data_IF_726568639692
#
_entry.id   IF_726568639692
#
_cell.length_a   1.000
_cell.length_b   1.000
_cell.length_c   1.000
_cell.angle_alpha   90.00
_cell.angle_beta   90.00
_cell.angle_gamma   90.00
#
_symmetry.space_group_name_H-M   'P 1'
#
loop_
_entity.id
_entity.type
_entity.pdbx_description
1 polymer ?
#
# COMPACT_ATOMS: atom_id res chain seq x y z
N UNK A 1 -52.21 -14.27 22.82
CA UNK A 1 -51.13 -13.69 22.77
C UNK A 1 -49.97 -14.58 23.20
N UNK A 2 -49.51 -15.84 23.80
CA UNK A 2 -48.57 -16.71 23.44
C UNK A 2 -48.32 -17.13 22.38
N UNK A 3 -48.91 -17.05 21.30
CA UNK A 3 -48.66 -17.49 19.98
C UNK A 3 -47.70 -16.77 18.88
N UNK A 4 -48.76 -15.61 19.38
CA UNK A 4 -47.78 -14.10 18.61
C UNK A 4 -46.84 -13.82 19.07
N UNK A 5 -46.32 -14.00 20.36
CA UNK A 5 -45.03 -13.45 20.70
C UNK A 5 -44.32 -14.71 20.63
N UNK A 6 -44.50 -16.30 20.30
CA UNK A 6 -43.37 -16.98 19.98
C UNK A 6 -43.09 -16.78 18.76
N UNK A 7 -44.07 -16.65 17.50
CA UNK A 7 -43.58 -16.28 16.27
C UNK A 7 -42.80 -15.20 16.48
N UNK A 8 -43.06 -13.73 17.04
CA UNK A 8 -41.99 -12.73 16.70
C UNK A 8 -40.96 -13.09 17.38
N UNK A 9 -40.30 -13.98 18.25
CA UNK A 9 -39.10 -14.11 18.92
C UNK A 9 -38.54 -14.48 17.71
N UNK A 10 -39.44 -15.95 17.21
CA UNK A 10 -38.89 -16.88 16.40
C UNK A 10 -38.58 -16.12 15.04
N UNK A 11 -39.11 -15.07 14.35
CA UNK A 11 -38.65 -14.44 13.26
C UNK A 11 -37.55 -13.03 14.01
N UNK A 12 -37.61 -13.00 14.89
CA UNK A 12 -36.32 -12.14 15.24
C UNK A 12 -35.13 -12.59 15.53
N UNK A 13 -35.40 -14.70 15.89
CA UNK A 13 -33.64 -15.48 16.15
C UNK A 13 -33.37 -15.28 15.09
N UNK A 14 -34.55 -15.59 13.89
CA UNK A 14 -33.89 -15.95 12.81
C UNK A 14 -33.60 -14.87 12.05
N UNK A 15 -33.66 -13.53 11.70
CA UNK A 15 -33.62 -12.38 11.44
C UNK A 15 -32.42 -12.04 11.83
N UNK A 16 -31.95 -12.42 13.15
CA UNK A 16 -30.51 -11.94 13.84
C UNK A 16 -29.49 -13.13 13.17
N UNK A 17 -29.54 -14.41 13.60
CA UNK A 17 -28.94 -15.28 12.88
C UNK A 17 -28.56 -15.32 11.14
N UNK A 18 -29.79 -15.12 10.23
CA UNK A 18 -29.39 -14.75 9.17
C UNK A 18 -28.39 -13.43 8.88
N UNK A 19 -29.07 -12.47 9.46
CA UNK A 19 -28.27 -11.11 9.68
C UNK A 19 -26.45 -11.48 10.09
N UNK A 20 -26.34 -12.24 11.31
CA UNK A 20 -25.06 -12.33 11.32
C UNK A 20 -24.29 -13.33 10.48
N UNK A 21 -25.20 -14.16 10.20
CA UNK A 21 -24.46 -14.97 8.89
C UNK A 21 -23.93 -14.27 7.00
N UNK A 22 -24.50 -13.09 6.95
CA UNK A 22 -24.94 -12.77 5.92
C UNK A 22 -23.24 -11.66 6.33
N UNK A 23 -23.43 -10.81 7.17
CA UNK A 23 -21.99 -10.24 7.75
C UNK A 23 -21.06 -11.23 7.85
N UNK A 24 -21.14 -12.46 8.29
CA UNK A 24 -19.63 -13.37 8.46
C UNK A 24 -18.96 -13.66 6.69
N UNK A 25 -20.12 -14.36 6.06
CA UNK A 25 -20.25 -14.75 4.83
C UNK A 25 -20.27 -14.02 3.53
N UNK A 26 -20.53 -12.89 3.86
CA UNK A 26 -20.77 -11.69 2.83
C UNK A 26 -21.26 -12.05 1.98
N UNK A 27 -22.57 -12.41 1.71
CA UNK A 27 -23.58 -12.65 1.27
C UNK A 27 -25.12 -11.52 1.38
N UNK A 28 -25.55 -12.05 0.44
CA UNK A 28 -27.20 -11.19 0.54
C UNK A 28 -27.93 -11.13 1.84
N UNK A 29 -28.17 -10.18 2.39
CA UNK A 29 -28.60 -8.64 2.10
C UNK A 29 -27.60 -7.68 1.90
N UNK A 30 -26.48 -8.07 2.92
CA UNK A 30 -25.53 -6.89 3.44
C UNK A 30 -24.62 -6.59 2.30
N UNK A 31 -24.09 -7.61 1.29
CA UNK A 31 -23.16 -7.18 0.13
C UNK A 31 -23.55 -6.41 -0.85
N UNK A 32 -25.18 -6.60 -0.67
CA UNK A 32 -25.92 -6.07 -1.50
C UNK A 32 -26.42 -4.63 -1.28
N UNK A 33 -27.00 -4.45 -0.06
CA UNK A 33 -27.26 -2.67 0.44
C UNK A 33 -25.45 -1.94 0.69
N UNK A 34 -24.44 -2.54 0.94
CA UNK A 34 -23.08 -2.13 0.73
C UNK A 34 -22.80 -1.48 -0.66
N UNK A 35 -23.48 -2.15 -1.98
CA UNK A 35 -23.42 -1.82 -3.47
C UNK A 35 -24.55 -0.36 -3.43
N UNK A 36 -25.47 -0.40 -3.09
CA UNK A 36 -26.52 0.41 -3.34
C UNK A 36 -26.23 1.99 -2.80
N UNK A 37 -25.93 1.81 -1.36
CA UNK A 37 -25.60 3.07 -0.85
C UNK A 37 -24.14 3.56 -1.82
N UNK A 38 -23.16 2.85 -3.17
CA UNK A 38 -22.33 3.28 -4.10
C UNK A 38 -22.84 4.14 -5.05
N UNK A 39 -23.90 3.36 -5.33
CA UNK A 39 -24.66 4.21 -6.44
C UNK A 39 -25.58 5.14 -6.77
N UNK A 40 -25.97 5.34 -5.32
CA UNK A 40 -26.41 6.45 -5.24
C UNK A 40 -25.56 7.98 -4.56
N UNK A 41 -24.13 7.83 -4.44
CA UNK A 41 -23.47 9.16 -4.57
C UNK A 41 -23.25 9.89 -5.98
N UNK A 42 -23.25 10.89 -6.24
CA UNK A 42 -22.87 11.56 -7.41
C UNK A 42 -21.38 11.56 -7.39
N UNK A 43 -20.46 10.87 -8.39
CA UNK A 43 -18.67 11.27 -8.75
C UNK A 43 -19.13 12.62 -7.94
N UNK A 44 -18.43 12.64 -7.10
CA UNK A 44 -18.18 14.32 -6.52
C UNK A 44 -16.10 13.94 -7.32
N UNK A 45 -16.10 14.47 -8.14
CA UNK A 45 -14.44 14.47 -8.79
C UNK A 45 -13.49 14.34 -7.70
N UNK A 46 -12.91 13.13 -7.93
CA UNK A 46 -11.91 12.31 -6.67
C UNK A 46 -10.77 13.62 -6.59
N UNK A 47 -11.07 14.13 -4.88
CA UNK A 47 -10.30 14.59 -4.42
C UNK A 47 -9.13 13.81 -3.69
N UNK A 48 -7.88 14.14 -3.69
CA UNK A 48 -7.12 13.59 -2.94
C UNK A 48 -7.96 13.71 -1.54
N UNK A 49 -8.01 12.67 -0.49
CA UNK A 49 -8.54 12.43 0.88
C UNK A 49 -7.75 13.09 1.63
N UNK A 50 -8.38 13.96 1.95
CA UNK A 50 -7.64 15.21 2.83
C UNK A 50 -7.05 14.24 4.38
N UNK A 51 -6.11 13.56 4.10
CA UNK A 51 -5.41 12.88 5.49
C UNK A 51 -4.41 13.15 6.43
N UNK A 52 -4.48 13.39 6.87
CA UNK A 52 -3.32 13.50 8.23
C UNK A 52 -2.20 12.79 7.92
N UNK A 53 -1.00 13.06 7.15
CA UNK A 53 0.28 12.07 7.36
C UNK A 53 0.62 12.30 8.58
N UNK A 54 1.24 11.17 8.72
CA UNK A 54 1.70 10.82 10.72
C UNK A 54 3.30 11.76 10.12
N UNK A 55 3.07 13.18 11.06
CA UNK A 55 3.83 14.13 11.67
C UNK A 55 4.62 14.54 12.82
N UNK A 56 4.13 12.94 13.42
CA UNK A 56 4.76 13.46 15.12
C UNK A 56 5.87 13.02 15.74
N UNK A 57 6.91 13.78 15.22
CA UNK A 57 8.10 12.93 15.83
C UNK A 57 8.73 13.32 17.37
N UNK A 58 8.02 13.42 18.51
CA UNK A 58 7.59 12.94 19.19
C UNK A 58 8.30 11.41 19.91
N UNK A 59 9.44 11.43 20.38
CA UNK A 59 10.40 10.10 20.96
C UNK A 59 11.06 9.56 19.76
N UNK A 60 10.93 10.10 18.54
CA UNK A 60 11.12 9.12 17.59
C UNK A 60 12.98 9.04 17.58
N UNK A 61 13.81 8.74 17.47
CA UNK A 61 14.86 8.32 16.88
C UNK A 61 15.55 9.15 15.82
N UNK A 62 15.89 10.13 15.58
CA UNK A 62 16.60 10.93 14.72
C UNK A 62 17.77 10.71 14.29
N UNK A 63 18.41 10.51 13.03
CA UNK A 63 19.52 9.91 12.46
C UNK A 63 20.04 11.23 11.53
N UNK A 64 21.24 11.16 11.28
CA UNK A 64 21.82 11.76 10.21
C UNK A 64 21.64 11.47 9.20
N UNK A 65 20.75 12.04 8.73
CA UNK A 65 20.55 11.80 6.95
C UNK A 65 21.82 11.51 6.05
N UNK A 66 22.82 12.40 6.22
CA UNK A 66 24.38 12.18 5.69
C UNK A 66 25.00 10.74 6.01
N UNK A 67 24.66 9.92 6.29
CA UNK A 67 24.51 8.53 7.21
C UNK A 67 24.27 7.44 6.29
N UNK A 68 23.31 7.95 5.31
CA UNK A 68 23.10 7.24 4.07
C UNK A 68 23.81 6.81 3.51
N UNK A 69 24.13 5.94 2.97
CA UNK A 69 24.99 5.18 2.42
C UNK A 69 24.97 4.88 1.08
N UNK A 70 26.39 4.90 0.14
CA UNK A 70 26.09 4.97 -1.05
C UNK A 70 25.39 3.70 -1.83
N UNK A 71 25.61 2.45 -1.38
CA UNK A 71 25.08 1.16 -1.30
C UNK A 71 23.76 1.08 -0.76
N UNK A 72 23.11 1.82 -0.29
CA UNK A 72 21.89 1.89 0.40
C UNK A 72 20.76 1.62 -0.86
N UNK A 73 19.99 0.66 -0.21
CA UNK A 73 18.29 0.58 -0.88
C UNK A 73 17.47 1.65 -0.90
N UNK A 74 17.12 2.56 -1.39
CA UNK A 74 16.26 4.01 -1.00
C UNK A 74 14.99 4.06 -2.05
N UNK A 75 13.94 3.47 -1.35
CA UNK A 75 12.53 2.86 -1.88
C UNK A 75 11.92 4.27 -1.51
N UNK A 76 10.84 4.68 -2.68
CA UNK A 76 10.31 5.63 -2.91
C UNK A 76 9.14 4.55 -2.75
N UNK A 77 7.91 4.55 -1.78
CA UNK A 77 6.53 3.73 -1.26
C UNK A 77 4.98 4.66 -2.11
N UNK A 78 4.75 4.12 -2.81
CA UNK A 78 3.62 5.04 -3.20
C UNK A 78 2.94 3.94 -3.44
N UNK A 79 1.35 4.47 -2.98
CA UNK A 79 0.08 3.31 -3.22
C UNK A 79 -1.07 3.89 -1.82
N UNK A 80 -1.48 2.97 -1.95
CA UNK A 80 -3.06 3.12 -0.93
C UNK A 80 -2.93 2.69 0.47
N UNK A 81 -3.75 2.32 1.32
CA UNK A 81 -3.75 1.81 2.81
C UNK A 81 -3.17 0.84 3.15
N UNK A 82 -2.73 -0.28 2.13
CA UNK A 82 -1.92 -1.39 2.36
C UNK A 82 -0.32 -1.23 2.01
N UNK A 83 -0.01 -0.13 1.59
CA UNK A 83 1.06 0.81 1.31
C UNK A 83 1.44 1.72 2.58
N UNK A 84 0.65 2.36 2.89
CA UNK A 84 0.40 3.53 4.63
C UNK A 84 0.69 2.13 5.64
N UNK A 85 0.23 3.01 6.74
CA UNK A 85 0.13 2.17 8.16
C UNK A 85 -1.13 2.10 8.28
N UNK A 86 -2.22 0.76 7.58
CA UNK A 86 -2.82 0.30 8.07
C UNK A 86 -2.82 -1.07 8.32
N UNK A 87 -1.88 -1.67 8.92
CA UNK A 87 -1.59 -2.78 9.48
C UNK A 87 -2.14 -2.90 11.15
N UNK A 88 -1.87 -4.17 11.79
CA UNK A 88 -2.68 -4.47 12.97
C UNK A 88 -1.49 -4.06 14.25
N UNK A 89 -0.68 -4.12 13.61
CA UNK A 89 0.72 -4.74 14.37
C UNK A 89 1.95 -3.77 14.29
N UNK A 90 2.25 -2.84 14.95
CA UNK A 90 3.07 -1.96 14.58
C UNK A 90 4.79 -2.99 15.01
N UNK A 91 5.56 -1.96 14.21
CA UNK A 91 6.64 -2.69 14.05
C UNK A 91 8.19 -1.46 14.28
N UNK A 92 9.10 -2.22 15.02
CA UNK A 92 10.05 -1.23 14.88
C UNK A 92 11.53 -2.05 14.16
N UNK A 93 12.15 -1.27 13.59
CA UNK A 93 13.39 -1.64 12.94
C UNK A 93 14.40 -2.27 13.57
N UNK A 94 15.49 -3.27 13.47
CA UNK A 94 16.28 -3.98 14.67
C UNK A 94 17.71 -3.49 13.93
N UNK A 95 17.35 -3.61 12.60
CA UNK A 95 18.60 -3.09 11.50
C UNK A 95 18.70 -2.09 11.30
N UNK A 96 19.75 -1.23 10.84
CA UNK A 96 19.95 0.04 9.88
C UNK A 96 18.64 0.66 8.82
N UNK A 97 17.88 0.19 8.78
CA UNK A 97 16.36 0.56 8.08
C UNK A 97 16.22 2.13 8.74
N UNK A 98 16.41 2.99 7.62
CA UNK A 98 16.13 4.60 7.96
C UNK A 98 14.46 4.87 7.40
N UNK A 99 13.50 5.89 8.25
CA UNK A 99 12.65 6.40 7.54
C UNK A 99 12.97 7.71 6.86
N UNK A 100 13.11 8.50 5.84
CA UNK A 100 13.29 9.84 5.38
C UNK A 100 12.24 10.03 5.19
N UNK A 101 11.53 11.21 6.21
CA UNK A 101 10.36 11.84 6.53
C UNK A 101 10.15 12.83 5.52
N UNK A 102 10.03 12.82 4.21
CA UNK A 102 9.73 13.56 3.13
C UNK A 102 9.01 15.37 3.57
N UNK A 103 8.36 15.56 4.85
CA UNK A 103 7.57 16.93 4.74
C UNK A 103 8.45 17.61 5.65
N UNK A 104 9.41 16.78 6.44
CA UNK A 104 10.61 18.02 7.22
C UNK A 104 11.68 17.82 6.65
N UNK A 105 12.25 16.78 5.63
CA UNK A 105 13.26 16.49 5.01
C UNK A 105 14.54 15.92 6.01
N UNK A 106 13.86 15.29 6.75
CA UNK A 106 14.84 14.74 8.42
C UNK A 106 14.81 12.67 7.73
N UNK A 107 15.64 12.65 8.77
CA UNK A 107 15.68 10.82 8.74
C UNK A 107 15.64 10.23 10.03
N UNK A 108 15.06 9.34 10.38
CA UNK A 108 14.99 8.76 11.61
C UNK A 108 14.88 7.15 11.78
N UNK A 109 15.44 6.31 12.67
CA UNK A 109 15.43 5.15 12.87
C UNK A 109 14.16 4.40 12.32
N UNK A 110 13.63 3.16 11.70
CA UNK A 110 12.47 2.96 10.84
C UNK A 110 11.67 2.57 12.22
N UNK A 111 10.42 3.51 12.07
CA UNK A 111 9.51 2.33 13.54
C UNK A 111 8.20 2.55 13.03
N UNK A 112 7.23 1.83 13.06
CA UNK A 112 5.82 2.08 12.98
C UNK A 112 4.90 2.89 13.57
N UNK A 113 3.98 3.97 13.42
CA UNK A 113 3.82 3.92 11.98
C UNK A 113 4.58 4.90 11.04
N UNK A 114 5.05 4.53 9.78
CA UNK A 114 5.89 5.28 9.04
C UNK A 114 5.63 6.70 9.22
N UNK A 115 6.60 8.16 9.42
CA UNK A 115 6.66 9.06 9.14
C UNK A 115 6.37 9.53 7.67
N UNK A 116 5.77 10.39 6.96
CA UNK A 116 5.03 10.80 5.61
C UNK A 116 4.24 9.88 5.09
N UNK A 117 3.21 9.33 5.63
CA UNK A 117 2.46 8.68 4.84
C UNK A 117 0.88 8.65 5.92
N UNK A 118 0.05 8.02 5.78
CA UNK A 118 -1.29 8.18 7.08
C UNK A 118 -1.65 6.94 7.49
N UNK A 119 -2.66 7.17 8.31
CA UNK A 119 -2.53 5.89 9.59
C UNK A 119 -1.87 5.77 10.65
N UNK A 120 -2.17 4.47 11.30
CA UNK A 120 -1.48 5.03 13.14
C UNK A 120 -0.79 3.36 13.14
N UNK A 121 -1.30 2.41 12.06
CA UNK A 121 -1.37 0.73 12.64
C UNK A 121 0.38 0.80 12.16
N UNK A 122 0.31 -0.50 11.86
CA UNK A 122 2.35 -1.10 11.35
C UNK A 122 1.75 -0.94 9.45
N UNK A 123 2.99 -1.47 9.30
CA UNK A 123 3.21 -1.65 7.75
C UNK A 123 4.15 -2.72 7.34
N UNK A 124 4.57 -2.90 5.82
CA UNK A 124 5.13 -4.13 5.61
C UNK A 124 6.89 -3.75 5.85
N UNK A 125 6.77 -2.57 5.61
CA UNK A 125 7.75 -2.01 5.07
C UNK A 125 9.14 -1.58 5.96
N UNK A 126 8.75 -1.69 6.72
CA UNK A 126 9.59 -1.74 7.93
C UNK A 126 10.14 -3.38 8.24
N UNK A 127 9.58 -4.17 8.39
CA UNK A 127 9.97 -5.42 8.08
C UNK A 127 10.68 -5.74 7.34
N UNK A 128 10.45 -5.62 5.96
CA UNK A 128 11.07 -5.71 4.90
C UNK A 128 12.63 -5.18 5.23
N UNK A 129 12.45 -4.10 5.09
CA UNK A 129 13.91 -3.44 5.49
C UNK A 129 14.69 -4.58 6.68
N UNK A 130 14.20 -4.86 7.44
CA UNK A 130 15.16 -5.69 8.30
C UNK A 130 15.43 -7.13 7.50
N UNK A 131 14.72 -7.70 7.02
CA UNK A 131 14.34 -8.71 6.06
C UNK A 131 15.46 -8.83 5.03
N UNK A 132 15.53 -7.64 4.39
CA UNK A 132 16.45 -7.15 2.76
C UNK A 132 18.10 -7.57 3.78
N UNK A 133 18.64 -6.91 4.89
CA UNK A 133 19.65 -6.50 5.69
C UNK A 133 19.62 -8.20 6.30
N UNK A 134 18.87 -8.42 6.83
CA UNK A 134 19.55 -9.96 7.10
C UNK A 134 19.68 -10.81 6.57
N UNK A 135 18.81 -10.66 5.17
CA UNK A 135 19.38 -11.93 4.44
C UNK A 135 20.72 -11.58 3.62
N UNK A 136 21.56 -10.18 4.05
CA UNK A 136 22.44 -10.17 3.34
C UNK A 136 22.26 -9.31 1.59
N UNK A 137 21.25 -9.21 1.44
CA UNK A 137 20.62 -8.19 -0.22
C UNK A 137 20.70 -6.74 -0.19
N UNK A 138 20.82 -6.22 1.36
CA UNK A 138 21.48 -5.06 1.24
C UNK A 138 22.14 -4.69 2.91
N UNK A 139 22.97 -3.41 2.58
CA UNK A 139 23.42 -3.23 4.41
C UNK A 139 22.70 -2.30 4.38
N UNK A 140 22.04 -1.28 4.20
CA UNK A 140 21.19 -0.03 5.02
C UNK A 140 20.04 -0.02 3.85
N UNK A 141 18.71 0.11 4.54
CA UNK A 141 17.56 0.53 3.87
C UNK A 141 17.06 1.89 4.17
N UNK A 142 16.50 2.49 3.23
CA UNK A 142 15.79 3.96 3.34
C UNK A 142 14.69 4.07 2.95
N UNK A 143 13.45 4.13 3.92
CA UNK A 143 11.89 3.78 3.35
C UNK A 143 11.78 5.41 3.36
N UNK A 144 10.82 6.19 2.59
CA UNK A 144 10.25 7.13 1.93
C UNK A 144 8.93 6.73 1.42
N UNK A 145 7.89 6.82 2.31
CA UNK A 145 6.44 6.22 1.64
C UNK A 145 5.79 7.76 1.62
N UNK A 146 5.07 7.93 0.87
CA UNK A 146 3.74 8.94 0.74
C UNK A 146 2.68 8.35 -0.07
N UNK A 147 2.35 6.93 0.45
CA UNK A 147 0.93 6.58 0.17
C UNK A 147 -0.30 7.39 0.91
N UNK A 148 -1.36 7.26 0.65
CA UNK A 148 -2.33 7.56 0.61
C UNK A 148 -3.84 6.91 0.89
N UNK A 149 -4.37 6.53 1.69
CA UNK A 149 -5.69 5.54 2.26
C UNK A 149 -6.55 5.65 1.35
N UNK A 150 -6.75 4.65 0.89
CA UNK A 150 -8.67 4.91 0.11
C UNK A 150 -8.58 5.41 -0.89
N UNK A 151 -7.46 5.52 -1.95
CA UNK A 151 -7.19 6.29 -3.13
C UNK A 151 -7.17 5.51 -4.19
N UNK A 152 -7.86 5.82 -5.63
CA UNK A 152 -7.37 5.12 -6.63
C UNK A 152 -6.22 5.74 -7.54
N UNK A 153 -6.16 4.70 -8.54
CA UNK A 153 -4.72 5.33 -9.39
C UNK A 153 -4.97 6.48 -10.08
N UNK A 154 -6.97 6.88 -10.66
CA UNK A 154 -6.96 8.47 -10.82
C UNK A 154 -6.17 9.81 -10.66
N UNK A 155 -6.39 10.03 -9.29
CA UNK A 155 -5.70 10.54 -8.47
C UNK A 155 -4.17 10.53 -8.64
N UNK A 156 -3.57 9.49 -8.63
CA UNK A 156 -1.72 9.38 -8.84
C UNK A 156 -1.49 9.76 -10.23
N UNK A 157 -2.32 10.16 -11.31
CA UNK A 157 -1.89 10.21 -12.87
C UNK A 157 -1.27 11.70 -13.04
N UNK A 158 -0.87 12.43 -11.87
CA UNK A 158 -0.42 14.01 -12.51
C UNK A 158 0.04 14.66 -11.22
N UNK A 159 0.68 15.92 -11.55
CA UNK A 159 0.59 16.95 -10.39
C UNK A 159 -0.39 17.09 -9.36
N UNK A 160 -1.56 17.16 -9.51
CA UNK A 160 -2.49 17.29 -8.77
C UNK A 160 -2.77 16.62 -7.46
N UNK A 161 -2.44 15.21 -7.22
CA UNK A 161 -2.36 14.65 -6.60
C UNK A 161 -1.15 14.27 -5.63
N UNK A 162 -1.66 12.71 -5.05
CA UNK A 162 -0.01 12.59 -4.67
C UNK A 162 1.14 12.37 -4.90
N UNK A 163 1.11 12.07 -6.22
CA UNK A 163 2.31 11.76 -7.02
C UNK A 163 3.57 13.26 -6.87
N UNK A 164 2.78 14.21 -6.25
CA UNK A 164 3.81 15.35 -6.03
C UNK A 164 4.40 15.66 -5.03
N UNK A 165 4.27 14.73 -3.88
CA UNK A 165 4.88 14.25 -2.83
C UNK A 165 5.89 13.56 -3.03
N UNK A 166 6.21 12.61 -4.46
CA UNK A 166 7.14 12.20 -4.73
C UNK A 166 8.28 12.72 -5.34
N UNK A 167 8.33 13.90 -5.97
CA UNK A 167 9.12 15.65 -6.41
C UNK A 167 9.63 16.02 -4.86
N UNK A 168 8.38 16.00 -4.05
CA UNK A 168 9.13 17.08 -2.84
C UNK A 168 9.86 16.10 -2.20
N UNK A 169 9.72 14.90 -1.61
CA UNK A 169 10.51 13.45 -1.76
C UNK A 169 11.82 13.32 -1.91
N UNK A 170 12.23 13.73 -3.44
CA UNK A 170 13.13 13.57 -4.37
C UNK A 170 14.24 14.58 -3.94
N UNK A 171 13.26 16.05 -4.00
CA UNK A 171 14.01 16.99 -3.50
C UNK A 171 14.87 17.02 -2.21
N UNK A 172 14.25 16.61 -1.23
CA UNK A 172 14.35 16.17 0.07
C UNK A 172 16.06 15.55 0.03
N UNK A 173 15.86 14.29 -0.45
CA UNK A 173 16.47 12.78 -0.60
C UNK A 173 18.23 13.81 -1.45
N UNK A 174 17.66 14.17 -2.77
CA UNK A 174 18.89 15.15 -3.12
C UNK A 174 19.77 16.12 -2.73
N UNK A 175 19.05 16.46 -1.36
CA UNK A 175 19.84 17.29 -0.49
C UNK A 175 21.28 16.51 -0.02
N UNK A 176 20.89 15.20 0.43
CA UNK A 176 22.27 14.19 1.06
C UNK A 176 22.59 13.31 -0.24
N UNK A 177 22.73 14.11 -1.66
CA UNK A 177 23.60 13.65 -2.73
C UNK A 177 22.77 12.32 -2.99
N UNK A 178 21.61 11.92 -2.80
CA UNK A 178 20.95 10.69 -2.87
C UNK A 178 20.00 10.60 -4.27
N UNK A 179 19.53 9.39 -4.60
CA UNK A 179 18.18 9.08 -5.38
C UNK A 179 17.60 7.78 -5.12
N UNK A 180 16.33 7.50 -5.27
CA UNK A 180 15.70 6.19 -5.41
C UNK A 180 16.67 5.36 -6.24
N UNK A 181 16.32 4.48 -5.34
CA UNK A 181 17.03 2.65 -6.47
C UNK A 181 15.78 1.93 -6.79
N UNK A 182 14.78 2.22 -6.22
CA UNK A 182 13.42 1.99 -6.44
C UNK A 182 11.73 2.57 -6.31
N UNK A 183 10.91 2.42 -6.60
CA UNK A 183 9.54 2.59 -6.74
C UNK A 183 8.92 1.70 -6.39
N UNK A 184 8.09 1.61 -5.09
CA UNK A 184 7.18 0.19 -4.75
C UNK A 184 5.66 1.03 -4.90
N UNK A 185 5.29 -0.06 -5.85
CA UNK A 185 3.63 0.57 -6.12
C UNK A 185 2.84 -0.76 -5.45
N UNK A 186 2.14 -0.09 -4.32
CA UNK A 186 0.98 -1.30 -3.66
C UNK A 186 -0.12 -0.56 -3.82
N UNK A 187 -1.21 -0.94 -4.84
CA UNK A 187 -2.72 0.06 -4.95
C UNK A 187 -3.44 -0.55 -5.91
N UNK A 188 -4.24 -1.22 -5.53
CA UNK A 188 -5.37 -1.89 -6.68
C UNK A 188 -7.10 -1.78 -5.74
N UNK A 189 -7.00 -1.88 -4.40
CA UNK A 189 -7.85 -2.34 -3.93
C UNK A 189 -9.33 -1.56 -4.06
N UNK A 190 -8.79 -0.13 -4.46
CA UNK A 190 -9.86 1.06 -4.23
C UNK A 190 -10.50 1.34 -5.75
N UNK A 191 -9.59 0.28 -6.60
CA UNK A 191 -9.58 0.02 -8.45
C UNK A 191 -10.72 -1.15 -9.11
N UNK A 192 -11.61 -1.36 -7.85
CA UNK A 192 -12.34 -2.39 -8.47
C UNK A 192 -13.01 -2.23 -9.59
N UNK A 193 -13.78 -1.08 -9.85
CA UNK A 193 -14.46 -0.77 -11.46
C UNK A 193 -13.49 -0.34 -12.11
N UNK A 194 -12.17 0.09 -11.94
CA UNK A 194 -11.52 0.90 -13.38
C UNK A 194 -11.17 -1.05 -14.23
N UNK A 195 -11.69 -0.02 -15.98
CA UNK A 195 -11.06 -1.33 -16.63
C UNK A 195 -9.38 -1.13 -16.95
N UNK A 196 -9.36 -2.18 -16.98
CA UNK A 196 -8.30 -2.66 -17.45
C UNK A 196 -7.30 -1.94 -18.54
N UNK A 197 -7.64 -1.18 -19.20
CA UNK A 197 -6.86 0.17 -20.10
C UNK A 197 -6.82 1.13 -19.61
N UNK A 198 -7.97 1.39 -18.99
CA UNK A 198 -7.80 2.51 -18.66
C UNK A 198 -6.52 2.58 -16.77
N UNK A 199 -6.45 1.81 -16.15
CA UNK A 199 -5.63 1.32 -15.35
C UNK A 199 -4.33 1.48 -15.74
N UNK A 200 -4.24 1.13 -16.54
CA UNK A 200 -2.69 0.81 -17.66
C UNK A 200 -2.35 2.06 -18.32
N UNK A 201 -3.07 2.76 -18.69
CA UNK A 201 -3.22 4.56 -19.27
C UNK A 201 -2.73 5.46 -17.89
N UNK A 202 -3.20 5.14 -16.76
CA UNK A 202 -3.16 6.21 -15.83
C UNK A 202 -1.75 5.79 -14.83
N UNK A 203 -1.57 4.10 -14.83
CA UNK A 203 -0.68 4.26 -14.37
C UNK A 203 0.85 4.61 -15.37
N UNK A 204 0.80 4.36 -16.13
CA UNK A 204 1.75 5.61 -17.54
C UNK A 204 1.83 6.76 -17.56
N UNK A 205 0.68 7.58 -17.49
CA UNK A 205 0.44 8.65 -16.70
C UNK A 205 1.55 9.21 -15.54
N UNK A 206 1.43 8.39 -14.97
CA UNK A 206 1.87 8.65 -13.37
C UNK A 206 3.24 8.31 -13.42
N UNK A 207 3.79 7.09 -14.38
CA UNK A 207 4.70 7.04 -14.23
C UNK A 207 6.01 7.76 -14.91
N UNK A 208 5.23 8.37 -16.42
CA UNK A 208 5.98 9.31 -17.44
C UNK A 208 6.23 10.84 -16.41
N UNK A 209 5.12 11.15 -15.23
CA UNK A 209 4.89 12.31 -14.54
C UNK A 209 6.45 12.13 -13.62
N UNK A 210 7.04 10.92 -12.98
CA UNK A 210 7.72 10.52 -11.93
C UNK A 210 9.07 10.85 -13.02
N UNK A 211 9.27 10.24 -14.21
CA UNK A 211 10.20 10.49 -14.84
C UNK A 211 10.79 11.49 -15.57
N UNK A 212 10.08 12.22 -15.65
CA UNK A 212 9.63 13.80 -15.99
C UNK A 212 9.99 14.91 -14.94
N UNK A 213 9.96 14.38 -13.81
CA UNK A 213 10.83 14.95 -12.29
C UNK A 213 11.72 14.38 -12.05
N UNK A 214 12.45 13.40 -12.83
CA UNK A 214 14.38 12.92 -12.49
C UNK A 214 13.98 11.61 -11.19
N UNK A 215 13.04 10.86 -11.45
CA UNK A 215 12.83 10.07 -10.58
C UNK A 215 12.46 8.47 -11.90
N UNK A 216 13.98 8.23 -12.18
CA UNK A 216 13.94 7.31 -13.03
C UNK A 216 14.32 5.53 -12.44
N UNK A 217 14.25 5.37 -10.95
CA UNK A 217 14.19 4.21 -10.68
C UNK A 217 13.56 3.39 -10.97
N UNK A 218 13.91 1.91 -11.37
CA UNK A 218 12.48 0.87 -11.46
C UNK A 218 11.17 1.14 -10.84
N UNK A 219 10.32 0.44 -11.21
CA UNK A 219 9.09 0.59 -10.45
C UNK A 219 8.53 -0.67 -10.59
N UNK A 220 8.27 -1.47 -9.11
CA UNK A 220 8.00 -2.29 -8.84
C UNK A 220 6.18 -2.56 -8.13
N UNK A 221 5.64 -3.27 -8.93
CA UNK A 221 3.79 -3.04 -9.63
C UNK A 221 3.40 -4.56 -8.70
N UNK A 222 2.55 -4.36 -6.99
CA UNK A 222 2.24 -5.59 -6.89
C UNK A 222 1.03 -5.59 -7.35
N UNK A 223 0.68 -7.16 -7.40
CA UNK A 223 -0.59 -7.56 -7.32
C UNK A 223 -1.29 -7.69 -5.48
N UNK A 224 -2.22 -6.54 -6.22
CA UNK A 224 -3.45 -5.73 -4.66
C UNK A 224 -4.85 -5.52 -4.98
N UNK A 225 -5.35 -6.35 -4.78
CA UNK A 225 -6.86 -6.32 -5.26
C UNK A 225 -8.07 -6.56 -4.36
N UNK A 226 -7.49 -7.59 -3.76
CA UNK A 226 -8.42 -8.50 -2.80
C UNK A 226 -8.48 -7.37 -1.33
N UNK A 227 -9.73 -6.49 -1.16
CA UNK A 227 -10.59 -5.94 -0.75
C UNK A 227 -12.24 -6.18 0.08
N UNK A 228 -12.78 -6.09 0.84
CA UNK A 228 -13.66 -6.91 1.60
C UNK A 228 -14.02 -8.20 1.00
N UNK A 229 -13.33 -9.06 0.85
CA UNK A 229 -13.97 -10.21 0.49
C UNK A 229 -13.70 -10.46 -1.42
N UNK A 230 -13.15 -9.02 -2.17
CA UNK A 230 -13.27 -9.17 -3.49
C UNK A 230 -12.26 -9.15 -3.93
N UNK A 231 -12.36 -9.52 -5.19
CA UNK A 231 -11.11 -8.92 -6.24
C UNK A 231 -11.04 -8.11 -7.13
N UNK A 232 -10.80 -7.39 -7.68
CA UNK A 232 -10.95 -6.45 -9.17
C UNK A 232 -10.13 -7.36 -10.21
N UNK A 233 -10.30 -8.27 -10.92
CA UNK A 233 -9.74 -9.15 -11.79
C UNK A 233 -9.58 -7.75 -13.25
N UNK A 234 -9.84 -7.12 -13.83
CA UNK A 234 -9.40 -5.52 -14.59
C UNK A 234 -8.10 -5.25 -14.00
N UNK A 235 -8.17 -5.13 -12.83
CA UNK A 235 -6.92 -3.88 -12.63
C UNK A 235 -5.84 -5.43 -11.87
N UNK A 236 -6.36 -6.19 -11.53
CA UNK A 236 -5.26 -7.62 -11.58
C UNK A 236 -4.26 -7.85 -12.71
N UNK A 237 -5.26 -8.05 -14.00
CA UNK A 237 -4.45 -8.41 -15.10
C UNK A 237 -4.23 -7.08 -15.38
N UNK A 238 -4.57 -5.67 -15.61
CA UNK A 238 -3.41 -4.69 -15.61
C UNK A 238 -2.03 -4.82 -14.86
N UNK A 239 -2.18 -4.98 -13.20
CA UNK A 239 -1.13 -5.31 -13.08
C UNK A 239 -0.18 -6.10 -13.16
N UNK A 240 -0.30 -7.36 -13.93
CA UNK A 240 0.74 -8.61 -14.48
C UNK A 240 0.69 -7.94 -15.88
N UNK A 241 0.00 -7.27 -16.64
CA UNK A 241 0.50 -6.95 -18.07
C UNK A 241 1.36 -5.67 -17.65
N UNK A 242 1.36 -4.77 -16.59
CA UNK A 242 2.49 -3.52 -17.17
C UNK A 242 3.81 -3.83 -16.96
N UNK A 243 4.66 -5.03 -16.24
CA UNK A 243 5.76 -5.17 -16.65
C UNK A 243 5.99 -5.68 -18.09
N UNK A 244 5.14 -6.15 -18.53
CA UNK A 244 5.26 -6.65 -20.16
C UNK A 244 5.20 -5.02 -21.13
N UNK A 245 4.73 -4.35 -20.73
CA UNK A 245 4.40 -2.84 -21.59
C UNK A 245 4.82 -2.20 -21.10
N UNK A 246 5.72 -2.06 -20.38
CA UNK A 246 7.08 -0.71 -19.74
C UNK A 246 8.03 -1.43 -19.61
N UNK A 247 9.26 -0.54 -20.16
CA UNK A 247 10.78 -1.41 -19.99
C UNK A 247 11.11 -1.07 -18.35
N UNK A 248 11.01 -0.37 -17.60
CA UNK A 248 11.47 -0.08 -16.16
C UNK A 248 10.43 -0.28 -15.51
N UNK A 249 9.27 -1.40 -15.67
CA UNK A 249 8.42 -1.63 -14.85
C UNK A 249 8.55 -3.70 -14.66
N UNK A 250 8.22 -3.83 -13.28
CA UNK A 250 9.12 -4.85 -12.78
C UNK A 250 7.51 -5.49 -12.21
N UNK A 251 7.24 -7.12 -11.78
CA UNK A 251 6.62 -7.73 -10.78
C UNK A 251 6.78 -7.12 -10.02
N UNK A 252 5.69 -6.67 -8.92
CA UNK A 252 6.32 -6.77 -7.21
C UNK A 252 5.66 -7.85 -6.60
N UNK A 253 5.21 -7.83 -5.27
CA UNK A 253 4.55 -8.72 -4.32
C UNK A 253 2.77 -9.21 -4.87
N UNK A 254 2.59 -10.58 -4.76
CA UNK A 254 1.30 -10.97 -5.32
C UNK A 254 1.12 -10.57 -3.99
N UNK A 255 0.32 -9.59 -3.17
CA UNK A 255 -0.47 -9.11 -2.04
C UNK A 255 -1.88 -10.21 -2.12
N UNK A 256 -2.37 -10.35 -3.46
CA UNK A 256 -3.63 -11.21 -3.09
C UNK A 256 -3.41 -12.62 -2.89
N UNK A 257 -2.35 -13.10 -2.78
CA UNK A 257 -1.81 -14.56 -2.18
C UNK A 257 -1.88 -14.62 -0.77
N UNK A 258 -2.05 -13.49 0.01
CA UNK A 258 -2.06 -13.70 1.30
C UNK A 258 -3.47 -13.51 1.82
N UNK A 259 -4.20 -13.97 1.64
CA UNK A 259 -5.94 -14.24 1.26
C UNK A 259 -6.62 -14.98 2.53
N UNK A 260 -5.46 -15.60 3.91
CA UNK A 260 -6.19 -16.17 4.99
C UNK A 260 -6.77 -15.62 5.73
N UNK A 261 -7.94 -15.93 6.56
CA UNK A 261 -8.65 -14.80 7.40
C UNK A 261 -7.55 -14.60 8.67
N UNK A 262 -6.50 -15.03 9.40
CA UNK A 262 -5.74 -15.10 10.06
C UNK A 262 -4.94 -14.09 9.59
N UNK A 263 -4.40 -14.06 7.85
CA UNK A 263 -3.50 -13.40 8.02
C UNK A 263 -4.09 -11.59 7.36
N UNK A 264 -5.70 -11.41 7.44
CA UNK A 264 -6.12 -9.95 6.79
C UNK A 264 -7.15 -9.73 8.07
N UNK A 265 -7.22 -8.31 8.17
CA UNK A 265 -8.17 -7.87 9.11
C UNK A 265 -9.59 -8.71 8.83
N UNK A 266 -10.56 -7.92 9.91
CA UNK A 266 -11.93 -8.09 9.65
C UNK A 266 -12.47 -7.82 8.74
N UNK A 267 -12.16 -6.55 7.94
CA UNK A 267 -12.37 -5.94 6.85
C UNK A 267 -12.13 -6.93 5.56
N UNK A 268 -11.66 -7.99 5.60
CA UNK A 268 -10.96 -8.94 4.56
C UNK A 268 -9.86 -7.68 3.53
N UNK A 269 -9.11 -6.94 4.05
CA UNK A 269 -8.77 -5.84 3.11
C UNK A 269 -7.14 -5.39 3.99
N UNK A 270 -7.02 -5.20 5.04
CA UNK A 270 -5.74 -4.58 5.71
C UNK A 270 -5.13 -6.31 6.42
N UNK A 271 -4.05 -5.99 7.06
CA UNK A 271 -2.80 -7.37 7.24
C UNK A 271 -3.16 -7.05 8.38
N UNK A 272 -2.99 -8.55 9.22
CA UNK A 272 -2.63 -9.10 10.74
C UNK A 272 -1.14 -9.10 10.50
N UNK A 273 -0.46 -9.23 11.74
CA UNK A 273 0.37 -9.37 12.24
C UNK A 273 1.37 -10.38 11.12
N UNK A 274 0.75 -11.83 10.99
CA UNK A 274 1.40 -12.90 10.17
C UNK A 274 0.89 -12.54 8.79
N UNK A 275 -0.16 -11.93 8.00
CA UNK A 275 0.18 -10.84 7.06
C UNK A 275 0.90 -10.11 6.78
N UNK A 276 1.16 -9.27 7.26
CA UNK A 276 2.09 -8.05 7.12
C UNK A 276 3.62 -8.77 7.04
N UNK A 277 4.22 -9.80 7.85
CA UNK A 277 4.98 -10.78 8.15
C UNK A 277 5.52 -11.62 6.34
N UNK A 278 4.44 -12.22 6.14
CA UNK A 278 4.20 -12.77 4.74
C UNK A 278 4.36 -12.00 3.46
N UNK A 279 3.76 -10.90 3.95
CA UNK A 279 3.70 -9.62 2.45
C UNK A 279 5.53 -9.26 2.33
N UNK A 280 6.21 -8.72 3.67
CA UNK A 280 7.04 -8.89 3.61
C UNK A 280 7.95 -9.58 2.89
N UNK A 281 7.51 -10.47 3.14
CA UNK A 281 8.60 -11.75 2.19
C UNK A 281 8.45 -11.90 0.61
N UNK A 282 7.32 -11.64 0.16
CA UNK A 282 6.67 -11.98 -0.97
C UNK A 282 7.55 -10.47 -1.51
N UNK A 283 7.34 -9.46 -1.10
CA UNK A 283 8.12 -8.16 -1.16
C UNK A 283 9.75 -8.24 -1.80
N UNK A 284 10.43 -8.69 -0.55
CA UNK A 284 11.90 -9.45 -0.69
C UNK A 284 11.92 -10.30 -1.93
N UNK A 285 11.47 -11.15 -2.18
CA UNK A 285 11.64 -12.47 -3.26
C UNK A 285 10.84 -11.58 -4.48
N UNK A 286 10.09 -10.42 -4.94
CA UNK A 286 9.95 -9.94 -5.71
C UNK A 286 11.18 -9.11 -6.35
N UNK A 287 11.46 -8.02 -5.29
CA UNK A 287 13.12 -7.29 -5.19
C UNK A 287 14.48 -8.05 -5.50
N UNK A 288 14.20 -9.36 -5.18
CA UNK A 288 15.61 -9.79 -5.06
C UNK A 288 15.95 -10.94 -6.01
N UNK A 289 14.58 -11.40 -6.83
CA UNK A 289 14.57 -12.70 -7.59
C UNK A 289 15.76 -12.31 -9.15
N UNK A 290 15.60 -13.40 -9.65
CA UNK A 290 16.87 -13.99 -10.80
C UNK A 290 16.80 -12.51 -11.99
N UNK A 291 15.09 -12.39 -12.37
CA UNK A 291 14.93 -11.05 -13.48
C UNK A 291 15.54 -9.81 -12.52
N UNK A 292 16.06 -9.35 -12.11
CA UNK A 292 16.86 -8.24 -11.00
C UNK A 292 18.04 -7.57 -10.81
N UNK A 293 18.80 -8.82 -10.78
CA UNK A 293 20.31 -9.00 -10.77
C UNK A 293 20.67 -8.41 -12.56
N UNK A 294 20.19 -8.16 -13.26
CA UNK A 294 20.88 -8.11 -14.18
C UNK A 294 20.73 -6.83 -14.89
N UNK A 295 20.17 -5.63 -13.93
CA UNK A 295 20.42 -4.60 -13.72
C UNK A 295 21.68 -3.86 -13.03
N UNK A 296 22.76 -4.18 -13.03
CA UNK A 296 24.41 -3.49 -12.60
C UNK A 296 23.94 -2.31 -12.15
N UNK A 297 23.97 -1.45 -11.05
CA UNK A 297 24.38 -0.23 -10.69
C UNK A 297 25.83 -0.09 -11.08
#
# INVERSE_FOLDING_TARGET
>A
MRRIVVIVVTVAAVSYSYGAFSYAYRTFPIHWLGGVKRIALPDRGEREPNRAIVSDTTNRHEVDCTSIRDDAAIFLIMGQSNAANSGDTRYKARRDVINLNWADGKCYHAEDPLLGTDGDGGTIWTRLGDELIENGDYKQVVLVDIAVSGTRIRIWAGPEGPSRHAVEAATALRRYGRRFTHVLWHQGESDWETPTDIYVRLFQTMADYLHSNGIDAPIFVAQTTLCLGRHAPNVKEAQIQLPTLMDNVFAGANADSVDRLRDRQDDLCHFKETGLAQLAHLWREALTGPRHIAVGF
#
